data_IF_261990409685
#
_entry.id   IF_261990409685
#
_cell.length_a   1.000
_cell.length_b   1.000
_cell.length_c   1.000
_cell.angle_alpha   90.00
_cell.angle_beta   90.00
_cell.angle_gamma   90.00
#
_symmetry.space_group_name_H-M   'P 1'
#
loop_
_entity.id
_entity.type
_entity.pdbx_description
1 polymer ?
#
# COMPACT_ATOMS: atom_id res chain seq x y z
N UNK A 1 -9.91 -13.35 2.26
CA UNK A 1 -8.64 -13.43 1.20
C UNK A 1 -7.41 -12.61 1.87
N UNK A 2 -6.53 -13.09 1.11
CA UNK A 2 -4.71 -12.30 1.50
C UNK A 2 -4.77 -10.81 0.59
N UNK A 3 -4.42 -10.17 1.36
CA UNK A 3 -4.24 -8.34 0.84
C UNK A 3 -2.56 -8.39 1.28
N UNK A 4 -1.90 -7.80 0.26
CA UNK A 4 -0.45 -7.43 0.84
C UNK A 4 -0.37 -6.14 0.54
N UNK A 5 -0.29 -5.02 1.34
CA UNK A 5 -0.46 -3.64 0.85
C UNK A 5 1.62 -3.33 1.35
N UNK A 6 1.54 -2.28 0.04
CA UNK A 6 2.51 -1.77 0.01
C UNK A 6 2.44 -0.24 0.04
N UNK A 7 3.33 0.49 0.23
CA UNK A 7 3.63 1.73 0.38
C UNK A 7 4.22 2.73 0.83
N UNK A 8 4.61 3.88 -0.40
CA UNK A 8 5.91 4.67 -0.16
C UNK A 8 5.50 5.79 -0.30
N UNK A 9 5.66 6.29 1.23
CA UNK A 9 5.03 7.87 1.20
C UNK A 9 6.27 8.80 1.44
N UNK A 10 6.36 10.04 1.09
CA UNK A 10 7.60 10.73 1.15
C UNK A 10 7.68 11.40 2.02
N UNK A 11 8.50 11.04 3.21
CA UNK A 11 9.35 11.46 4.29
C UNK A 11 10.18 12.56 4.48
N UNK A 12 10.14 13.45 2.69
CA UNK A 12 10.88 15.00 3.40
C UNK A 12 10.07 16.28 4.03
N UNK A 13 9.32 16.00 4.89
CA UNK A 13 8.13 16.90 5.53
C UNK A 13 8.02 16.45 6.40
N UNK A 14 7.92 16.95 7.77
CA UNK A 14 7.24 16.57 8.72
C UNK A 14 5.75 16.05 8.57
N UNK A 15 5.12 16.91 7.59
CA UNK A 15 3.63 15.92 7.31
C UNK A 15 3.22 14.47 6.36
N UNK A 16 4.60 14.53 5.98
CA UNK A 16 4.87 13.40 5.19
C UNK A 16 5.18 12.31 6.30
N UNK A 17 5.86 12.48 6.95
CA UNK A 17 6.37 11.56 7.79
C UNK A 17 4.96 11.53 8.90
N UNK A 18 4.22 12.53 9.11
CA UNK A 18 3.07 12.18 10.02
C UNK A 18 2.26 10.96 9.39
N UNK A 19 1.51 11.28 8.08
CA UNK A 19 1.39 10.57 6.99
C UNK A 19 2.21 8.47 7.61
N UNK A 20 3.05 8.58 7.34
CA UNK A 20 4.04 7.68 6.92
C UNK A 20 3.22 6.46 8.87
N UNK A 21 3.86 7.16 9.74
CA UNK A 21 2.94 6.81 11.06
C UNK A 21 1.61 6.50 10.78
N UNK A 22 0.70 7.31 10.37
CA UNK A 22 -0.80 7.10 10.30
C UNK A 22 -1.06 5.63 9.30
N UNK A 23 -0.67 5.57 8.63
CA UNK A 23 -0.80 4.34 7.39
C UNK A 23 -0.08 3.48 8.04
N UNK A 24 0.71 2.83 8.57
CA UNK A 24 1.48 2.10 9.36
C UNK A 24 0.74 1.69 10.58
N UNK A 25 0.03 3.01 10.98
CA UNK A 25 -0.69 2.30 12.15
C UNK A 25 -2.18 1.84 11.96
N UNK A 26 -2.81 2.01 10.58
CA UNK A 26 -3.90 1.38 9.53
C UNK A 26 -3.77 0.08 9.13
N UNK A 27 -2.57 -0.42 8.78
CA UNK A 27 -1.86 -1.58 8.34
C UNK A 27 -1.61 -2.25 9.45
N UNK A 28 -1.29 -1.68 10.58
CA UNK A 28 -1.17 -2.53 11.56
C UNK A 28 -2.04 -3.21 12.80
N UNK A 29 -3.34 -2.33 11.81
CA UNK A 29 -4.74 -2.63 12.83
C UNK A 29 -5.13 -4.14 12.30
N UNK A 30 -4.53 -3.80 11.15
CA UNK A 30 -5.80 -4.82 9.98
C UNK A 30 -4.62 -6.20 9.59
N UNK A 31 -3.50 -6.10 9.76
CA UNK A 31 -2.60 -7.44 9.34
C UNK A 31 -1.33 -7.24 10.36
N UNK A 32 -0.10 -8.05 8.91
CA UNK A 32 0.99 -8.20 10.19
C UNK A 32 2.15 -7.78 8.99
N UNK A 33 2.56 -6.95 9.63
CA UNK A 33 3.83 -6.21 8.69
C UNK A 33 5.20 -7.54 8.67
N UNK A 34 5.49 -7.68 7.42
CA UNK A 34 6.43 -8.50 7.20
C UNK A 34 7.77 -7.62 6.52
N UNK A 35 7.44 -6.04 5.85
CA UNK A 35 8.97 -5.87 6.25
C UNK A 35 8.41 -4.00 6.27
N UNK A 36 9.11 -3.17 6.42
CA UNK A 36 8.95 -1.85 6.62
C UNK A 36 7.74 -1.07 5.96
N UNK A 37 7.37 -1.25 5.10
CA UNK A 37 6.01 -0.86 4.35
C UNK A 37 5.21 -1.57 3.31
N UNK A 38 5.50 -3.14 3.88
CA UNK A 38 4.97 -3.66 3.52
C UNK A 38 4.08 -4.90 4.52
N UNK A 39 2.92 -4.90 4.34
CA UNK A 39 2.05 -5.90 5.46
C UNK A 39 0.91 -7.07 4.47
N UNK A 40 0.90 -8.38 5.20
CA UNK A 40 0.20 -8.82 4.70
C UNK A 40 -1.25 -9.03 5.81
N UNK A 41 -2.32 -8.78 4.92
CA UNK A 41 -3.78 -8.90 5.63
C UNK A 41 -4.84 -10.04 5.41
N UNK A 42 -5.31 -10.91 6.24
CA UNK A 42 -6.19 -11.48 5.64
C UNK A 42 -7.73 -10.59 5.93
N UNK A 43 -8.35 -10.40 5.11
CA UNK A 43 -9.84 -10.07 5.39
C UNK A 43 -10.68 -10.25 4.01
N UNK A 44 -11.59 -9.92 4.58
CA UNK A 44 -13.11 -10.40 4.25
C UNK A 44 -13.35 -8.82 2.86
N UNK A 45 -14.13 -8.74 2.03
CA UNK A 45 -14.24 -7.41 1.27
C UNK A 45 -14.79 -6.33 1.71
N UNK A 46 -15.48 -6.13 2.99
CA UNK A 46 -15.78 -5.21 3.23
C UNK A 46 -15.14 -4.64 4.45
N UNK A 47 -13.60 -5.57 5.01
CA UNK A 47 -12.55 -5.26 5.40
C UNK A 47 -11.56 -4.12 4.64
N UNK A 48 -11.00 -5.54 3.42
CA UNK A 48 -10.57 -4.65 2.41
C UNK A 48 -11.07 -3.02 2.88
N UNK A 49 -12.41 -3.15 1.64
CA UNK A 49 -12.77 -1.84 1.37
C UNK A 49 -12.78 -0.71 1.99
N UNK A 50 -13.28 -0.60 3.64
CA UNK A 50 -12.70 -0.24 4.58
C UNK A 50 -11.30 0.00 4.60
N UNK A 51 -9.89 -0.79 4.91
CA UNK A 51 -9.16 -0.51 5.14
C UNK A 51 -8.35 0.58 3.28
N UNK A 52 -8.96 0.25 2.09
CA UNK A 52 -8.68 0.95 1.01
C UNK A 52 -9.35 2.13 1.30
N UNK A 53 -10.02 2.60 1.73
CA UNK A 53 -10.66 3.92 1.70
C UNK A 53 -9.98 4.66 2.96
N UNK A 54 -9.97 4.02 3.94
CA UNK A 54 -9.04 4.72 5.27
C UNK A 54 -7.90 4.60 4.40
N UNK A 55 -6.71 4.37 3.81
CA UNK A 55 -5.44 4.64 3.35
C UNK A 55 -5.48 5.35 2.48
N UNK A 56 -6.56 5.45 1.48
CA UNK A 56 -6.56 6.37 0.48
C UNK A 56 -6.44 7.93 0.71
N UNK A 57 -7.47 7.66 1.73
CA UNK A 57 -8.08 8.91 2.14
C UNK A 57 -6.81 9.95 3.55
N UNK A 58 -5.80 8.89 3.55
CA UNK A 58 -4.44 9.46 4.41
C UNK A 58 -3.22 9.95 3.37
N UNK A 59 -3.10 9.06 2.49
CA UNK A 59 -1.85 9.53 1.68
C UNK A 59 -2.43 10.95 0.88
N UNK A 60 -1.08 11.51 0.49
CA UNK A 60 -0.79 12.33 -0.79
C UNK A 60 -0.97 12.19 -2.12
N UNK A 61 -1.77 12.02 -3.06
CA UNK A 61 -1.64 11.38 -4.59
C UNK A 61 -0.15 11.76 -4.78
N UNK A 62 0.01 13.14 -4.87
CA UNK A 62 0.77 13.28 -5.78
C UNK A 62 2.30 13.67 -5.68
N UNK A 63 2.63 12.84 -4.02
CA UNK A 63 3.90 12.73 -3.15
C UNK A 63 3.91 11.48 -2.95
N UNK A 64 2.94 10.42 -2.71
CA UNK A 64 2.78 9.29 -2.43
C UNK A 64 2.28 7.74 -2.87
N UNK A 65 3.05 6.84 -3.10
CA UNK A 65 2.23 5.75 -3.33
C UNK A 65 1.94 4.42 -2.48
N UNK A 66 0.59 4.17 -3.42
CA UNK A 66 -0.10 3.00 -1.88
C UNK A 66 -0.26 1.96 -3.30
N UNK A 67 -0.23 0.97 -3.11
CA UNK A 67 -0.45 -0.56 -3.84
C UNK A 67 -0.78 -1.65 -2.94
N UNK A 68 -2.37 -1.94 -3.49
CA UNK A 68 -2.76 -3.15 -2.89
C UNK A 68 -2.48 -4.65 -4.09
N UNK A 69 -2.00 -5.68 -3.29
CA UNK A 69 -2.21 -6.75 -4.14
C UNK A 69 -3.12 -8.28 -3.94
N UNK A 70 -3.82 -7.82 -4.51
CA UNK A 70 -4.96 -8.82 -3.74
C UNK A 70 -5.04 -10.79 -3.99
N UNK A 71 -4.94 -11.56 -3.31
CA UNK A 71 -4.75 -12.62 -3.54
C UNK A 71 -6.00 -13.51 -3.24
N UNK A 72 -7.05 -14.27 -4.04
CA UNK A 72 -8.07 -14.79 -4.51
C UNK A 72 -7.47 -16.52 -4.45
N UNK A 73 -7.96 -17.51 -3.67
CA UNK A 73 -7.08 -19.07 -4.42
C UNK A 73 -7.76 -19.12 -6.43
N UNK A 74 -9.68 -18.75 -6.84
CA UNK A 74 -9.74 -18.95 -8.07
C UNK A 74 -9.51 -17.92 -8.64
N UNK A 75 -8.99 -16.41 -8.65
CA UNK A 75 -9.06 -15.25 -9.42
C UNK A 75 -7.60 -15.49 -9.72
N UNK A 76 -6.71 -15.81 -8.68
CA UNK A 76 -5.11 -15.08 -9.64
C UNK A 76 -4.66 -13.91 -8.50
N UNK A 77 -3.99 -12.68 -9.11
CA UNK A 77 -3.81 -11.63 -8.16
C UNK A 77 -4.20 -10.46 -9.26
N UNK A 78 -4.82 -9.49 -7.92
CA UNK A 78 -5.25 -8.49 -8.93
C UNK A 78 -4.74 -7.12 -8.15
N UNK A 79 -3.98 -6.23 -8.77
CA UNK A 79 -3.09 -5.20 -8.51
C UNK A 79 -4.17 -3.78 -8.51
N UNK A 80 -3.94 -2.86 -7.34
CA UNK A 80 -4.54 -1.91 -7.29
C UNK A 80 -3.77 -1.05 -6.58
N UNK A 81 -3.09 0.30 -7.31
CA UNK A 81 -2.62 1.03 -7.26
C UNK A 81 -2.63 2.82 -7.16
N UNK A 82 -2.64 3.91 -6.36
CA UNK A 82 -3.16 4.58 -6.36
C UNK A 82 -1.54 5.97 -5.51
N UNK A 83 -1.74 7.21 -5.69
CA UNK A 83 -0.77 8.00 -6.17
C UNK A 83 0.07 7.48 -6.66
N UNK A 84 1.28 8.42 -6.97
CA UNK A 84 2.52 8.29 -7.77
C UNK A 84 2.92 7.23 -7.99
N UNK A 85 3.27 6.91 -9.07
CA UNK A 85 3.69 6.15 -9.58
C UNK A 85 5.34 5.78 -9.72
N UNK A 86 6.05 5.10 -8.47
CA UNK A 86 7.36 4.80 -8.59
C UNK A 86 8.14 3.91 -9.10
N UNK A 87 7.63 2.98 -9.15
CA UNK A 87 8.04 1.72 -9.64
C UNK A 87 9.13 1.49 -10.73
N UNK A 88 9.67 0.99 -10.46
CA UNK A 88 10.89 0.54 -11.54
C UNK A 88 10.31 -0.19 -12.62
N UNK A 89 10.25 0.34 -13.84
CA UNK A 89 9.93 -0.49 -15.64
C UNK A 89 10.67 -0.83 -15.89
N UNK A 90 10.47 -2.18 -15.53
CA UNK A 90 11.37 -4.02 -16.16
C UNK A 90 11.87 -4.09 -17.23
N UNK A 91 11.25 -2.79 -18.25
CA UNK A 91 11.16 -3.34 -19.64
C UNK A 91 11.99 -2.55 -19.91
N UNK A 92 12.46 -1.12 -19.27
CA UNK A 92 13.59 -0.34 -19.37
C UNK A 92 15.09 -0.85 -18.84
N UNK A 93 16.33 -0.67 -19.49
CA UNK A 93 17.36 -0.93 -18.84
C UNK A 93 17.37 -0.35 -17.54
N UNK A 94 18.02 -1.30 -16.70
CA UNK A 94 18.15 -1.16 -15.28
C UNK A 94 19.50 -0.88 -15.32
N UNK A 95 19.69 0.57 -15.15
CA UNK A 95 21.34 1.07 -14.44
C UNK A 95 21.58 1.02 -13.26
N UNK A 96 22.34 0.48 -13.17
CA UNK A 96 22.37 0.18 -11.28
C UNK A 96 23.84 0.93 -10.86
#
# INVERSE_FOLDING_TARGET
MLVIVCYDVNTETREGRRRLRRVARLCEATGQRVQKSVFECRVNHAQFEALERALIAEIRPEEDNLRFYRLAESRGCEVKEYGCFRAVDFAAPLVL
#
